data_IF_777950487933
#
_entry.id   IF_777950487933
#
_cell.length_a   1.000
_cell.length_b   1.000
_cell.length_c   1.000
_cell.angle_alpha   90.00
_cell.angle_beta   90.00
_cell.angle_gamma   90.00
#
_symmetry.space_group_name_H-M   'P 1'
#
loop_
_entity.id
_entity.type
_entity.pdbx_description
1 polymer ?
#
# COMPACT_ATOMS: atom_id res chain seq x y z
N UNK A 1 20.48 0.89 -5.90
CA UNK A 1 20.66 0.68 -4.85
C UNK A 1 19.62 -0.54 -4.41
N UNK A 2 20.07 -1.63 -3.68
CA UNK A 2 18.46 -2.45 -3.26
C UNK A 2 18.91 -3.14 -2.30
N UNK A 3 17.56 -2.77 -1.52
CA UNK A 3 18.02 -2.91 0.61
C UNK A 3 16.53 -4.30 0.65
N UNK A 4 17.05 -5.52 1.52
CA UNK A 4 16.36 -6.33 2.02
C UNK A 4 16.07 -6.18 3.27
N UNK A 5 14.59 -6.63 3.66
CA UNK A 5 14.54 -6.66 4.90
C UNK A 5 13.58 -7.67 5.17
N UNK A 6 14.21 -8.53 6.11
CA UNK A 6 13.25 -9.92 6.39
C UNK A 6 12.26 -9.49 7.52
N UNK A 7 10.61 -10.14 7.31
CA UNK A 7 10.04 -10.20 8.31
C UNK A 7 10.21 -11.52 9.18
N UNK A 8 10.26 -11.38 10.34
CA UNK A 8 9.84 -12.77 11.04
C UNK A 8 8.58 -13.13 11.63
N UNK A 9 8.20 -14.32 12.17
CA UNK A 9 7.04 -14.43 13.54
C UNK A 9 7.40 -13.69 14.51
N UNK A 10 6.79 -12.76 15.12
CA UNK A 10 7.02 -11.85 16.43
C UNK A 10 8.79 -11.46 16.56
N UNK A 11 9.32 -11.13 15.25
CA UNK A 11 10.54 -10.46 14.88
C UNK A 11 10.82 -8.77 15.04
N UNK A 12 9.54 -8.36 15.02
CA UNK A 12 9.30 -6.70 14.72
C UNK A 12 8.07 -6.70 15.26
N UNK A 13 7.69 -4.90 15.61
CA UNK A 13 6.35 -4.60 16.16
C UNK A 13 5.74 -4.21 14.78
N UNK A 14 4.81 -4.16 14.08
CA UNK A 14 3.77 -3.63 13.42
C UNK A 14 3.86 -2.24 12.60
N UNK A 15 4.23 -1.11 13.81
CA UNK A 15 4.25 0.09 14.69
C UNK A 15 5.87 0.39 13.37
N UNK A 16 7.00 -0.68 13.81
CA UNK A 16 8.12 -0.43 13.22
C UNK A 16 8.46 -1.10 11.87
N UNK A 17 7.32 -1.01 10.61
CA UNK A 17 6.95 -1.20 9.54
C UNK A 17 6.40 -0.24 8.90
N UNK A 18 5.14 0.32 9.58
CA UNK A 18 4.28 1.71 9.06
C UNK A 18 5.13 2.64 9.52
N UNK A 19 6.22 2.67 10.30
CA UNK A 19 7.16 3.72 10.22
C UNK A 19 7.81 4.02 8.87
N UNK A 20 8.66 2.51 8.76
CA UNK A 20 9.49 2.69 7.65
C UNK A 20 8.90 2.99 6.41
N UNK A 21 7.54 2.52 6.15
CA UNK A 21 6.60 2.61 4.87
C UNK A 21 6.18 3.76 4.84
N UNK A 22 6.12 4.78 5.85
CA UNK A 22 5.31 6.47 6.09
C UNK A 22 6.27 6.78 6.00
N UNK A 23 7.90 6.66 6.37
CA UNK A 23 8.87 7.28 5.99
C UNK A 23 9.16 7.04 4.19
N UNK A 24 8.68 6.01 4.13
CA UNK A 24 9.33 6.24 2.42
C UNK A 24 8.29 6.90 1.61
N UNK A 25 7.01 7.00 1.85
CA UNK A 25 5.89 7.82 1.10
C UNK A 25 6.12 9.14 1.60
N UNK A 26 6.45 9.56 2.67
CA UNK A 26 6.24 10.79 3.38
C UNK A 26 7.53 11.53 2.43
N UNK A 27 8.46 10.78 1.85
CA UNK A 27 9.47 11.48 0.62
C UNK A 27 9.33 11.85 -0.55
N UNK A 28 8.19 11.36 -1.19
CA UNK A 28 7.66 11.39 -2.07
C UNK A 28 7.65 12.85 -2.45
N UNK A 29 7.97 13.12 -3.83
CA UNK A 29 7.90 14.96 -4.23
C UNK A 29 6.99 14.80 -5.21
N UNK A 30 6.60 13.99 -6.10
CA UNK A 30 6.11 14.20 -7.60
C UNK A 30 4.70 12.82 -7.57
N UNK A 31 5.33 11.65 -7.77
CA UNK A 31 3.64 10.65 -7.75
C UNK A 31 4.38 9.92 -6.78
N UNK A 32 3.20 9.23 -6.22
CA UNK A 32 2.70 8.06 -5.62
C UNK A 32 1.99 7.10 -6.82
N UNK A 33 2.64 5.79 -7.11
CA UNK A 33 1.89 4.71 -7.98
C UNK A 33 1.69 3.27 -7.20
N UNK A 34 0.79 3.34 -6.52
CA UNK A 34 0.30 2.05 -5.20
C UNK A 34 -0.52 1.21 -5.99
N UNK A 35 -0.12 -0.35 -5.89
CA UNK A 35 -0.73 -1.52 -6.20
C UNK A 35 -0.93 -1.97 -5.05
N UNK A 36 -2.03 -2.58 -4.82
CA UNK A 36 -2.13 -3.16 -3.54
C UNK A 36 -3.04 -4.35 -3.38
N UNK A 37 -3.04 -5.49 -2.94
CA UNK A 37 -3.78 -6.94 -2.78
C UNK A 37 -4.66 -6.68 -1.50
N UNK A 38 -3.63 -6.65 -0.22
CA UNK A 38 -4.44 -5.95 0.56
C UNK A 38 -3.75 -5.01 1.62
N UNK A 39 -4.70 -4.25 1.98
CA UNK A 39 -4.22 -2.78 2.70
C UNK A 39 -5.87 -2.66 3.36
N UNK A 40 -5.37 -3.28 4.85
CA UNK A 40 -6.32 -3.32 5.70
C UNK A 40 -5.31 -2.89 7.26
N UNK A 41 -5.19 -2.28 7.66
CA UNK A 41 -4.59 -1.65 9.03
C UNK A 41 -5.19 -1.48 9.89
N UNK A 42 -4.82 -1.80 11.16
CA UNK A 42 -5.39 -1.32 12.49
C UNK A 42 -5.10 -0.43 12.78
N UNK A 43 -5.70 0.27 13.85
CA UNK A 43 -4.82 1.73 14.81
C UNK A 43 -3.76 0.89 15.39
N UNK A 44 -2.69 1.48 16.06
CA UNK A 44 -2.93 2.74 15.17
C UNK A 44 -1.25 3.07 13.79
N UNK A 45 -1.00 2.00 13.39
CA UNK A 45 -0.50 1.30 12.07
C UNK A 45 -1.21 2.06 10.93
N UNK A 46 -2.63 2.04 10.63
CA UNK A 46 -3.83 2.92 10.07
C UNK A 46 -3.30 4.26 9.90
N UNK A 47 -3.13 5.16 10.57
CA UNK A 47 -3.12 6.53 11.03
C UNK A 47 -1.89 6.46 10.38
N UNK A 48 -0.44 5.54 11.20
CA UNK A 48 0.51 6.66 10.30
C UNK A 48 0.90 6.57 9.06
N UNK A 49 0.28 5.04 8.47
CA UNK A 49 0.58 4.59 6.76
C UNK A 49 -0.24 5.75 5.66
N UNK A 50 -1.64 6.07 6.45
CA UNK A 50 -2.90 6.72 5.96
C UNK A 50 -2.32 8.44 6.18
N UNK A 51 -2.34 8.56 7.08
CA UNK A 51 -1.24 9.84 7.09
C UNK A 51 -0.63 10.73 6.28
N UNK A 52 0.69 9.30 5.97
CA UNK A 52 1.39 9.79 5.30
C UNK A 52 1.47 9.91 3.51
N UNK A 53 -0.01 9.26 3.22
CA UNK A 53 -0.51 9.04 2.30
C UNK A 53 -1.23 10.16 1.72
N UNK A 54 -1.65 11.02 2.47
CA UNK A 54 -2.96 11.85 2.58
C UNK A 54 -1.83 13.12 2.40
N UNK A 55 -1.45 12.88 3.60
CA UNK A 55 0.12 14.01 3.66
C UNK A 55 0.46 14.79 2.39
N UNK A 56 0.88 13.46 1.94
CA UNK A 56 1.37 13.61 -0.19
C UNK A 56 0.71 13.92 -0.78
N UNK A 57 -0.09 13.62 -1.28
CA UNK A 57 -1.81 14.24 -1.34
C UNK A 57 -1.45 15.60 -1.04
N UNK A 58 -1.79 16.28 -0.11
CA UNK A 58 -1.68 17.69 0.02
C UNK A 58 -0.72 18.54 0.00
N UNK A 59 0.71 17.86 -0.04
CA UNK A 59 2.05 18.72 -0.80
C UNK A 59 1.95 18.83 -2.16
N UNK A 60 0.99 18.18 -3.14
CA UNK A 60 0.58 18.24 -4.74
C UNK A 60 1.25 17.16 -5.05
N UNK A 61 1.62 15.88 -4.17
CA UNK A 61 1.93 14.54 -4.98
C UNK A 61 0.83 14.07 -5.34
N UNK A 62 1.40 13.86 -7.07
CA UNK A 62 0.04 12.86 -7.87
C UNK A 62 -0.21 11.55 -7.17
N UNK A 63 -1.15 11.24 -6.15
CA UNK A 63 -1.39 9.62 -5.86
C UNK A 63 -2.29 8.76 -6.49
N UNK A 64 -1.71 7.95 -6.78
CA UNK A 64 -2.55 6.65 -7.65
C UNK A 64 -2.90 5.52 -6.89
N UNK A 65 -3.61 4.91 -6.69
CA UNK A 65 -3.74 3.81 -5.67
C UNK A 65 -5.01 2.66 -6.48
N UNK A 66 -4.11 1.61 -6.87
CA UNK A 66 -5.33 0.37 -7.21
C UNK A 66 -5.35 -0.64 -6.31
N UNK A 67 -6.61 -1.34 -5.91
CA UNK A 67 -6.57 -2.08 -5.19
C UNK A 67 -7.45 -3.45 -5.66
N UNK A 68 -7.09 -4.01 -4.89
CA UNK A 68 -7.81 -5.76 -5.39
C UNK A 68 -9.35 -5.91 -4.67
N UNK A 69 -10.65 -5.73 -5.50
CA UNK A 69 -11.27 -6.14 -4.83
C UNK A 69 -12.30 -7.27 -5.04
N UNK A 70 -12.37 -7.75 -4.12
CA UNK A 70 -13.55 -8.67 -4.17
C UNK A 70 -14.89 -9.48 -4.55
N UNK A 71 -14.71 -8.75 -6.12
CA UNK A 71 -16.05 -8.94 -6.81
C UNK A 71 -15.59 -9.27 -8.14
N UNK A 72 -16.25 -9.84 -9.07
CA UNK A 72 -16.18 -9.71 -10.30
C UNK A 72 -15.90 -8.78 -11.43
N UNK A 73 -16.85 -7.88 -10.85
CA UNK A 73 -17.12 -6.49 -11.21
C UNK A 73 -17.47 -5.33 -10.47
N UNK A 74 -16.88 -4.34 -10.74
CA UNK A 74 -17.57 -2.81 -9.85
C UNK A 74 -18.69 -3.27 -9.56
N UNK A 75 -19.35 -2.80 -8.35
CA UNK A 75 -20.75 -3.02 -7.91
C UNK A 75 -21.49 -2.00 -8.84
N UNK A 76 -22.44 -2.33 -9.32
CA UNK A 76 -23.42 -1.51 -9.87
C UNK A 76 -23.59 0.00 -8.75
N UNK A 77 -23.46 1.16 -9.20
CA UNK A 77 -23.93 2.34 -8.00
C UNK A 77 -24.90 2.50 -7.04
N UNK A 78 -24.30 2.70 -5.65
CA UNK A 78 -25.02 2.72 -4.57
C UNK A 78 -26.80 2.49 -4.34
N UNK A 79 -26.39 2.39 -3.02
CA UNK A 79 -25.59 2.25 -1.61
C UNK A 79 -24.74 1.01 -1.80
N UNK A 80 -23.10 1.62 -1.61
CA UNK A 80 -22.53 0.65 -1.03
C UNK A 80 -23.11 -0.29 -0.19
N UNK A 81 -22.24 -1.41 -0.09
CA UNK A 81 -23.00 -2.47 0.59
C UNK A 81 -22.60 -2.08 2.29
N UNK A 82 -23.80 -2.01 3.35
CA UNK A 82 -22.85 -0.97 4.36
C UNK A 82 -21.97 -1.59 5.21
N UNK A 83 -20.82 -1.62 5.22
CA UNK A 83 -19.74 -1.99 5.55
C UNK A 83 -18.98 -0.50 6.43
N UNK A 84 -18.19 -1.14 7.50
CA UNK A 84 -17.24 0.26 7.88
C UNK A 84 -16.53 0.83 6.84
N UNK A 85 -15.95 1.72 6.36
CA UNK A 85 -15.02 2.21 5.70
C UNK A 85 -13.76 1.45 5.54
N UNK A 86 -13.17 1.03 4.32
CA UNK A 86 -12.22 0.35 4.61
C UNK A 86 -11.16 1.78 4.86
N UNK A 87 -9.83 1.56 4.95
CA UNK A 87 -8.97 2.43 5.05
C UNK A 87 -8.18 3.18 3.94
N UNK A 88 -8.63 2.54 2.93
CA UNK A 88 -8.51 2.57 1.19
C UNK A 88 -9.90 4.21 1.30
N UNK A 89 -11.03 3.75 1.57
CA UNK A 89 -12.28 4.59 1.23
C UNK A 89 -11.91 5.78 2.01
N UNK A 90 -11.27 6.10 3.20
CA UNK A 90 -11.06 7.26 4.40
C UNK A 90 -9.47 7.92 3.53
N UNK A 91 -8.90 7.01 2.76
CA UNK A 91 -7.65 8.44 2.44
C UNK A 91 -8.40 9.55 1.65
N UNK A 92 -9.12 9.66 0.96
CA UNK A 92 -9.75 10.80 0.30
C UNK A 92 -8.61 10.98 -1.41
N UNK A 93 -7.90 10.13 -1.47
CA UNK A 93 -7.43 10.14 -2.53
C UNK A 93 -7.33 9.22 -4.11
N UNK A 94 -7.46 9.45 -5.37
CA UNK A 94 -8.13 8.70 -6.33
C UNK A 94 -7.50 7.48 -6.15
N UNK A 95 -8.47 6.38 -6.41
CA UNK A 95 -8.49 5.12 -6.00
C UNK A 95 -9.24 4.08 -7.36
N UNK A 96 -8.47 2.73 -7.56
CA UNK A 96 -9.15 2.16 -9.00
C UNK A 96 -9.53 1.09 -8.19
N UNK A 97 -10.29 0.04 -7.81
CA UNK A 97 -10.50 -1.00 -7.56
C UNK A 97 -10.44 -1.71 -8.80
N UNK A 98 -9.68 -3.11 -8.76
CA UNK A 98 -9.48 -4.30 -10.13
C UNK A 98 -10.25 -5.30 -9.30
N UNK A 99 -11.12 -5.85 -10.16
CA UNK A 99 -12.07 -7.09 -9.97
C UNK A 99 -11.02 -7.89 -9.64
N UNK A 100 -11.33 -8.84 -8.80
CA UNK A 100 -10.39 -10.30 -7.95
C UNK A 100 -10.84 -11.41 -8.36
N UNK A 101 -12.30 -11.47 -9.22
CA UNK A 101 -12.32 -12.51 -9.37
C UNK A 101 -12.81 -13.09 -10.54
N UNK A 102 -12.65 -13.34 -11.59
CA UNK A 102 -11.53 -14.78 -11.43
C UNK A 102 -10.41 -14.97 -10.71
N UNK A 103 -9.75 -14.13 -10.95
CA UNK A 103 -7.97 -13.40 -11.56
C UNK A 103 -7.86 -13.29 -10.00
N UNK A 104 -6.77 -13.15 -9.28
CA UNK A 104 -6.20 -11.86 -8.04
C UNK A 104 -5.54 -10.55 -8.78
N UNK A 105 -5.50 -9.72 -8.15
CA UNK A 105 -4.44 -8.55 -8.48
C UNK A 105 -3.25 -8.69 -6.93
N UNK A 106 -2.71 -9.20 -7.32
CA UNK A 106 -2.41 -9.33 -6.52
C UNK A 106 -0.41 -9.21 -5.87
N UNK A 107 -0.88 -7.92 -6.22
CA UNK A 107 0.70 -6.72 -6.19
C UNK A 107 0.98 -5.88 -4.91
N UNK A 108 2.14 -5.83 -4.41
CA UNK A 108 1.97 -5.35 -3.07
C UNK A 108 3.54 -4.41 -3.75
N UNK A 109 3.21 -2.99 -3.99
CA UNK A 109 4.40 -2.32 -4.90
C UNK A 109 3.54 -0.87 -4.28
N UNK A 110 4.67 -0.03 -4.62
CA UNK A 110 4.61 1.64 -4.22
C UNK A 110 5.96 2.12 -5.22
N UNK A 111 5.79 2.72 -6.10
CA UNK A 111 6.63 3.51 -7.03
C UNK A 111 6.53 4.54 -6.94
N UNK A 112 7.71 5.36 -6.02
CA UNK A 112 8.04 7.00 -5.69
C UNK A 112 8.53 7.42 -6.56
N UNK A 113 8.18 8.79 -6.88
CA UNK A 113 8.59 9.67 -7.92
C UNK A 113 9.27 8.95 -9.64
N UNK A 114 8.80 7.86 -10.02
CA UNK A 114 9.06 6.98 -10.75
C UNK A 114 10.86 6.66 -11.07
N UNK A 115 11.49 6.78 -9.49
CA UNK A 115 12.91 6.49 -9.19
C UNK A 115 13.10 5.03 -7.99
N UNK A 116 11.87 5.24 -7.65
CA UNK A 116 12.36 4.05 -6.26
C UNK A 116 10.85 3.26 -6.15
N UNK A 117 11.55 1.73 -5.56
CA UNK A 117 9.83 1.25 -5.44
C UNK A 117 9.93 0.37 -4.33
N UNK A 118 9.06 1.04 -3.34
CA UNK A 118 9.25 -0.20 -2.57
C UNK A 118 7.80 -1.60 -2.64
N UNK A 119 8.25 -2.85 -2.73
CA UNK A 119 7.80 -3.96 -3.26
C UNK A 119 8.58 -5.21 -1.80
N UNK A 120 7.89 -6.70 -1.95
CA UNK A 120 8.02 -7.99 -1.55
C UNK A 120 6.87 -8.65 -1.77
N UNK A 121 6.88 -9.65 -0.64
CA UNK A 121 5.81 -10.46 -0.25
C UNK A 121 4.73 -10.25 0.81
N UNK A 122 5.05 -9.36 1.90
CA UNK A 122 4.30 -8.99 2.27
C UNK A 122 2.85 -7.64 2.20
N UNK A 123 2.03 -8.06 2.51
CA UNK A 123 0.74 -7.70 2.59
C UNK A 123 0.48 -6.27 3.51
N UNK A 124 -0.06 -5.08 3.04
CA UNK A 124 -0.39 -4.29 4.18
C UNK A 124 -1.25 -4.48 5.16
N UNK A 125 -0.77 -5.29 6.00
CA UNK A 125 -1.58 -5.57 7.29
C UNK A 125 -1.05 -5.92 8.45
N UNK A 126 -1.43 -5.92 9.44
CA UNK A 126 -0.73 -5.96 10.75
C UNK A 126 -0.54 -7.37 10.93
N UNK A 127 -1.48 -8.35 10.93
CA UNK A 127 -0.17 -9.99 11.07
C UNK A 127 0.81 -10.07 9.97
N UNK A 128 0.42 -9.50 8.52
CA UNK A 128 1.59 -9.75 7.96
C UNK A 128 3.29 -9.25 7.97
N UNK A 129 2.86 -8.22 8.70
CA UNK A 129 4.19 -7.55 9.01
C UNK A 129 4.64 -8.32 10.54
N UNK A 130 3.62 -9.32 11.51
CA UNK A 130 3.97 -9.39 13.25
C UNK A 130 4.32 -11.20 13.25
N UNK A 131 3.48 -11.31 12.24
CA UNK A 131 3.40 -13.18 12.28
C UNK A 131 3.62 -13.96 11.25
N UNK A 132 3.95 -13.43 9.78
CA UNK A 132 4.37 -14.11 8.65
C UNK A 132 5.81 -13.71 8.50
N UNK A 133 6.61 -14.93 7.98
CA UNK A 133 7.96 -14.49 6.97
C UNK A 133 7.42 -14.03 6.15
N UNK A 134 8.17 -12.69 5.99
CA UNK A 134 7.90 -12.00 5.01
C UNK A 134 9.35 -11.41 4.44
N UNK A 135 9.21 -10.68 3.19
CA UNK A 135 9.97 -9.68 2.56
C UNK A 135 9.61 -8.40 2.04
N UNK A 136 10.61 -7.24 2.43
CA UNK A 136 10.38 -6.00 1.78
C UNK A 136 11.66 -6.14 1.63
N UNK A 137 11.73 -5.06 -0.05
CA UNK A 137 12.73 -4.52 -0.92
C UNK A 137 12.31 -3.79 -1.48
N UNK A 138 13.51 -2.58 -1.14
CA UNK A 138 13.62 -1.10 -1.97
C UNK A 138 14.44 -1.42 -2.68
N UNK A 139 14.23 -0.80 -3.82
CA UNK A 139 14.59 -0.47 -4.83
C UNK A 139 15.04 1.33 -5.71
N UNK A 140 15.98 1.24 -5.17
CA UNK A 140 16.45 3.14 -6.19
C UNK A 140 16.72 2.40 -7.49
N UNK A 141 16.08 2.17 -8.54
CA UNK A 141 16.14 2.29 -10.23
C UNK A 141 15.04 2.82 -11.10
N UNK A 142 15.38 3.73 -11.65
CA UNK A 142 14.51 4.36 -12.59
C UNK A 142 14.02 3.19 -13.71
N UNK A 143 14.89 2.09 -14.13
CA UNK A 143 14.74 1.21 -14.79
C UNK A 143 13.50 0.01 -14.06
N UNK A 144 13.83 -0.18 -12.60
CA UNK A 144 12.65 -0.87 -12.44
C UNK A 144 11.21 -0.05 -12.04
N UNK A 145 11.34 0.80 -11.47
CA UNK A 145 10.43 1.97 -11.45
C UNK A 145 9.61 2.27 -12.72
N UNK A 146 10.05 1.95 -13.72
CA UNK A 146 9.37 1.75 -15.70
C UNK A 146 8.91 0.46 -15.62
N UNK A 147 9.88 -0.49 -15.49
CA UNK A 147 8.94 -1.87 -15.95
C UNK A 147 7.48 -1.91 -15.02
#
# INVERSE_FOLDING_TARGET
MIEVRTLTDGGQPALQVAEQLAAFLGAARRTLDLALYDFDLLQPTAKIVGEAVVEAERRGVAVRLAFNADYEKPPPLFPPPQGEPTLIDSLDVPTRPIPGVPDLMHHKYVIRDGDAVWTGSTNWTDDSWTRCENVIVLVGSKAVAAA
#
